data_IF_847117714349
#
_entry.id   IF_847117714349
#
_cell.length_a   1.000
_cell.length_b   1.000
_cell.length_c   1.000
_cell.angle_alpha   90.00
_cell.angle_beta   90.00
_cell.angle_gamma   90.00
#
_symmetry.space_group_name_H-M   'P 1'
#
loop_
_entity.id
_entity.type
_entity.pdbx_description
1 polymer ?
#
# COMPACT_ATOMS: atom_id res chain seq x y z
N UNK A 1 -7.45 -26.40 -11.38
CA UNK A 1 -7.86 -25.52 -12.02
C UNK A 1 -7.38 -24.34 -11.99
N UNK A 2 -7.13 -23.25 -12.47
CA UNK A 2 -6.27 -21.47 -11.59
C UNK A 2 -6.77 -21.02 -10.72
N UNK A 3 -6.76 -21.32 -9.89
CA UNK A 3 -7.38 -20.04 -8.77
C UNK A 3 -7.75 -18.55 -9.29
N UNK A 4 -7.50 -18.15 -10.42
CA UNK A 4 -7.59 -16.71 -10.82
C UNK A 4 -8.36 -15.90 -10.62
N UNK A 5 -9.84 -16.26 -10.77
CA UNK A 5 -10.74 -15.38 -10.35
C UNK A 5 -11.57 -15.86 -8.98
N UNK A 6 -12.62 -14.92 -8.57
CA UNK A 6 -13.79 -15.15 -7.28
C UNK A 6 -14.23 -16.72 -7.47
N UNK A 7 -15.37 -16.47 -9.24
CA UNK A 7 -15.76 -17.97 -9.12
C UNK A 7 -14.79 -19.40 -9.27
N UNK A 8 -13.91 -18.76 -9.87
CA UNK A 8 -13.24 -20.32 -9.92
C UNK A 8 -12.18 -20.64 -8.79
N UNK A 9 -12.45 -20.12 -7.80
CA UNK A 9 -11.56 -19.88 -6.52
C UNK A 9 -11.45 -21.84 -5.92
N UNK A 10 -10.15 -22.03 -5.77
CA UNK A 10 -10.63 -23.29 -4.90
C UNK A 10 -10.74 -23.04 -3.22
N UNK A 11 -11.32 -24.21 -2.46
CA UNK A 11 -11.82 -23.74 -1.16
C UNK A 11 -10.65 -23.13 -0.32
N UNK A 12 -9.46 -22.90 -0.68
CA UNK A 12 -8.45 -22.57 0.38
C UNK A 12 -8.63 -21.02 0.13
N UNK A 13 -8.56 -20.73 -1.36
CA UNK A 13 -8.78 -19.45 -1.50
C UNK A 13 -10.03 -18.97 -1.16
N UNK A 14 -11.23 -19.37 -1.18
CA UNK A 14 -12.36 -19.05 -0.90
C UNK A 14 -12.28 -18.74 0.97
N UNK A 15 -11.89 -19.92 1.87
CA UNK A 15 -11.63 -19.53 3.14
C UNK A 15 -11.14 -18.14 3.45
N UNK A 16 -9.71 -17.67 2.77
CA UNK A 16 -8.99 -16.65 2.89
C UNK A 16 -9.93 -15.70 2.51
N UNK A 17 -10.59 -15.73 1.26
CA UNK A 17 -11.70 -14.49 1.03
C UNK A 17 -12.60 -14.08 1.91
N UNK A 18 -13.40 -15.19 2.64
CA UNK A 18 -14.14 -14.89 3.44
C UNK A 18 -13.54 -13.48 4.37
N UNK A 19 -12.29 -13.73 5.21
CA UNK A 19 -12.00 -12.52 6.03
C UNK A 19 -11.65 -11.40 5.67
N UNK A 20 -11.54 -11.17 3.77
CA UNK A 20 -11.47 -9.25 3.57
C UNK A 20 -12.62 -8.88 3.51
N UNK A 21 -12.36 -7.98 3.77
CA UNK A 21 -13.94 -6.58 3.72
C UNK A 21 -14.63 -6.83 2.66
N UNK A 22 -15.93 -6.91 2.53
CA UNK A 22 -16.65 -6.52 1.38
C UNK A 22 -16.47 -4.81 1.07
N UNK A 23 -16.00 -4.02 1.54
CA UNK A 23 -15.61 -2.41 0.97
C UNK A 23 -14.21 -3.03 -0.02
N UNK A 24 -13.42 -3.60 0.02
CA UNK A 24 -12.48 -3.91 -0.66
C UNK A 24 -13.57 -4.22 -2.35
N UNK A 25 -12.57 -3.56 -3.45
CA UNK A 25 -13.10 -3.62 -5.03
C UNK A 25 -12.64 -5.02 -5.11
N UNK A 26 -13.75 -5.95 -5.11
CA UNK A 26 -13.70 -7.43 -5.91
C UNK A 26 -12.85 -7.51 -7.11
N UNK A 27 -12.49 -6.49 -7.87
CA UNK A 27 -12.03 -7.03 -8.92
C UNK A 27 -10.41 -6.58 -8.43
N UNK A 28 -9.92 -6.05 -7.51
CA UNK A 28 -8.14 -6.02 -6.66
C UNK A 28 -7.92 -7.37 -6.34
N UNK A 29 -9.31 -8.45 -5.84
CA UNK A 29 -9.08 -9.99 -5.52
C UNK A 29 -8.62 -11.09 -6.95
N UNK A 30 -8.93 -10.52 -8.28
CA UNK A 30 -8.62 -11.15 -8.78
C UNK A 30 -7.02 -11.40 -9.11
N UNK A 31 -6.86 -12.21 -9.34
CA UNK A 31 -5.13 -12.58 -9.65
C UNK A 31 -5.28 -12.11 -11.43
N UNK A 32 -4.34 -11.32 -11.71
CA UNK A 32 -3.74 -10.91 -13.10
C UNK A 32 -3.37 -12.00 -13.96
N UNK A 33 -3.66 -12.39 -14.75
CA UNK A 33 -2.97 -13.07 -15.60
C UNK A 33 -1.65 -13.22 -15.82
N UNK A 34 -0.90 -14.04 -15.93
CA UNK A 34 0.48 -14.65 -16.14
C UNK A 34 1.13 -13.43 -14.66
N UNK A 35 1.01 -13.18 -13.65
CA UNK A 35 1.31 -12.35 -12.89
C UNK A 35 2.35 -13.29 -11.62
N UNK A 36 3.20 -12.50 -11.31
CA UNK A 36 4.25 -12.98 -9.76
C UNK A 36 4.02 -11.67 -9.06
N UNK A 37 2.96 -12.00 -7.91
CA UNK A 37 2.38 -11.35 -6.95
C UNK A 37 3.69 -11.58 -5.58
N UNK A 38 4.57 -10.10 -5.41
CA UNK A 38 5.16 -9.67 -4.26
C UNK A 38 5.11 -8.85 -3.26
N UNK A 39 5.28 -9.31 -2.57
CA UNK A 39 4.79 -8.16 -1.07
C UNK A 39 6.51 -7.43 -0.57
N UNK A 40 6.39 -6.01 -0.55
CA UNK A 40 7.56 -5.78 -0.45
C UNK A 40 6.90 -5.23 1.09
N UNK A 41 7.61 -5.13 2.36
CA UNK A 41 7.50 -4.41 3.55
C UNK A 41 8.58 -3.55 4.15
N UNK A 42 8.24 -2.06 3.83
CA UNK A 42 8.93 -1.05 4.39
C UNK A 42 8.18 -0.36 5.08
N UNK A 43 9.60 0.35 6.15
CA UNK A 43 9.24 1.14 7.50
C UNK A 43 9.40 2.75 6.93
N UNK A 44 8.69 3.68 6.83
CA UNK A 44 8.61 4.88 6.82
C UNK A 44 8.62 5.74 8.16
N UNK A 45 9.14 6.97 8.19
CA UNK A 45 9.09 7.58 9.24
C UNK A 45 8.43 8.95 8.99
N UNK A 46 7.41 9.03 9.23
CA UNK A 46 5.72 9.96 8.23
C UNK A 46 4.42 10.02 9.11
N UNK A 47 3.93 10.36 8.07
CA UNK A 47 2.71 10.49 8.38
C UNK A 47 1.57 9.55 7.24
N UNK A 48 0.23 9.57 7.72
CA UNK A 48 -0.11 8.67 5.89
C UNK A 48 -0.40 9.04 4.91
N UNK A 49 -0.22 10.44 5.22
CA UNK A 49 0.07 11.53 3.88
C UNK A 49 1.40 11.08 3.18
N UNK A 50 2.59 11.14 4.22
CA UNK A 50 3.81 10.74 3.19
C UNK A 50 3.78 9.41 2.82
N UNK A 51 3.07 7.84 3.79
CA UNK A 51 3.00 7.18 3.11
C UNK A 51 2.22 6.94 1.33
N UNK A 52 1.31 7.95 1.14
CA UNK A 52 0.58 8.10 0.50
C UNK A 52 1.50 8.49 -0.74
N UNK A 53 2.63 9.42 -0.12
CA UNK A 53 3.20 9.77 -1.06
C UNK A 53 4.59 9.23 -1.92
N UNK A 54 4.85 7.94 -0.85
CA UNK A 54 6.13 6.93 -1.05
C UNK A 54 5.00 6.19 -2.34
N UNK A 55 3.64 6.09 -2.14
CA UNK A 55 3.49 4.97 -3.14
C UNK A 55 3.06 5.33 -4.17
N UNK A 56 2.43 6.83 -4.14
CA UNK A 56 2.35 7.56 -5.43
C UNK A 56 3.87 7.80 -6.37
N UNK A 57 4.87 7.63 -5.92
CA UNK A 57 6.11 7.55 -6.01
C UNK A 57 6.51 6.69 -6.66
N UNK A 58 5.96 5.37 -5.96
CA UNK A 58 6.83 3.63 -6.35
C UNK A 58 5.79 3.37 -7.44
N UNK A 59 4.67 3.82 -7.60
CA UNK A 59 4.21 3.24 -8.91
C UNK A 59 4.16 3.47 -10.26
N UNK A 60 4.82 4.58 -10.66
CA UNK A 60 4.96 4.87 -12.04
C UNK A 60 6.78 4.36 -12.28
N UNK A 61 7.40 4.29 -11.17
CA UNK A 61 8.69 3.59 -11.37
C UNK A 61 8.77 2.15 -11.46
N UNK A 62 8.00 1.15 -11.05
CA UNK A 62 7.70 0.11 -11.36
C UNK A 62 7.15 -0.14 -12.84
N UNK A 63 6.16 0.84 -13.15
CA UNK A 63 5.51 0.94 -14.54
C UNK A 63 6.76 0.93 -15.57
N UNK A 64 7.69 2.00 -15.22
CA UNK A 64 8.56 2.86 -16.15
C UNK A 64 9.54 1.04 -16.23
N UNK A 65 10.10 0.51 -15.27
CA UNK A 65 11.20 -0.47 -14.90
C UNK A 65 10.39 -1.78 -16.25
N UNK A 66 9.31 -1.92 -16.65
CA UNK A 66 8.34 -3.13 -16.96
C UNK A 66 7.88 -2.74 -18.31
N UNK A 67 8.24 -1.21 -18.96
CA UNK A 67 7.55 -0.61 -20.26
C UNK A 67 5.92 -0.95 -19.67
N UNK A 68 5.01 -1.29 -18.82
CA UNK A 68 4.15 -1.47 -18.95
C UNK A 68 3.25 -1.53 -17.75
N UNK A 69 2.30 -1.23 -17.31
CA UNK A 69 1.67 -1.13 -16.03
C UNK A 69 1.52 -2.27 -15.33
N UNK A 70 1.92 -2.25 -13.74
CA UNK A 70 2.26 -3.00 -12.76
C UNK A 70 1.73 -2.80 -11.91
N UNK A 71 0.37 -3.47 -11.58
CA UNK A 71 -0.53 -3.80 -10.10
C UNK A 71 0.15 -3.45 -9.08
N UNK A 72 0.24 -2.76 -8.49
CA UNK A 72 0.17 -2.55 -7.00
C UNK A 72 -0.88 -2.15 -5.85
N UNK A 73 -0.97 -2.57 -4.91
CA UNK A 73 -1.82 -2.62 -3.42
C UNK A 73 -0.64 -2.11 -2.56
N UNK A 74 -1.88 -1.31 -1.51
CA UNK A 74 -0.43 -0.53 -0.72
C UNK A 74 -1.61 -0.50 0.50
N UNK A 75 -1.01 -1.15 1.65
CA UNK A 75 -2.08 -0.81 3.24
C UNK A 75 -0.68 0.01 3.87
N UNK A 76 -0.84 0.92 4.80
CA UNK A 76 -0.10 1.43 5.52
C UNK A 76 -1.11 1.32 7.08
N UNK A 77 -0.18 1.50 8.38
CA UNK A 77 -0.36 1.79 9.54
C UNK A 77 0.68 2.03 10.45
N UNK A 78 0.72 2.45 11.49
CA UNK A 78 1.40 3.11 12.58
C UNK A 78 2.34 1.72 13.15
N UNK A 79 3.30 1.95 12.86
CA UNK A 79 4.70 1.21 13.45
C UNK A 79 4.24 0.84 15.35
N UNK A 80 4.71 -0.41 15.63
CA UNK A 80 4.58 -0.72 16.83
C UNK A 80 5.93 -0.22 17.46
N UNK A 81 5.66 0.84 18.67
CA UNK A 81 7.02 1.81 19.72
C UNK A 81 6.81 1.41 20.63
N UNK A 82 7.54 0.62 21.46
CA UNK A 82 7.67 0.40 23.08
C UNK A 82 6.69 0.17 23.08
N UNK A 83 5.83 0.67 24.26
CA UNK A 83 4.57 0.26 25.04
C UNK A 83 2.54 0.39 23.93
N UNK A 84 3.35 1.97 22.72
CA UNK A 84 2.75 1.82 21.60
C UNK A 84 1.97 0.32 20.76
N UNK A 85 0.87 -0.02 20.55
CA UNK A 85 0.41 -1.18 19.74
C UNK A 85 0.93 -0.17 18.09
N UNK A 86 0.57 -1.39 17.19
CA UNK A 86 0.58 -1.14 15.92
C UNK A 86 -0.83 -0.76 15.81
N UNK A 87 -0.87 0.36 15.14
CA UNK A 87 -2.44 0.92 14.54
C UNK A 87 -2.75 0.10 13.99
N UNK A 88 -3.79 0.65 13.25
CA UNK A 88 -4.77 -0.13 12.24
C UNK A 88 -4.38 -0.01 10.92
N UNK A 89 -4.49 -0.88 9.83
CA UNK A 89 -3.77 -0.73 8.73
C UNK A 89 -5.05 0.40 8.33
N UNK A 90 -4.09 0.98 7.08
CA UNK A 90 -5.06 1.99 5.90
C UNK A 90 -4.59 1.46 4.96
N UNK A 91 -6.16 1.33 4.13
CA UNK A 91 -5.97 1.53 2.47
C UNK A 91 -5.56 2.46 1.41
N UNK A 92 -4.22 2.44 1.33
CA UNK A 92 -3.54 3.62 0.50
C UNK A 92 -3.32 2.82 -1.05
N UNK A 93 -4.24 1.81 -1.62
CA UNK A 93 -4.24 1.55 -3.02
C UNK A 93 -4.49 2.67 -3.82
N UNK A 94 -3.84 2.71 -5.22
CA UNK A 94 -4.00 3.99 -5.90
C UNK A 94 -4.53 3.40 -7.05
N UNK A 95 -5.39 4.23 -7.69
CA UNK A 95 -6.47 5.01 -7.94
C UNK A 95 -7.35 4.89 -6.42
N UNK A 96 -7.67 5.86 -5.04
CA UNK A 96 -8.28 5.46 -4.49
C UNK A 96 -9.84 5.00 -4.52
N UNK A 97 -10.33 4.26 -3.90
CA UNK A 97 -11.75 3.57 -4.11
C UNK A 97 -12.38 5.63 -4.25
N UNK A 98 -13.36 5.22 -5.50
CA UNK A 98 -13.55 6.77 -6.18
C UNK A 98 -14.68 7.28 -5.02
N UNK A 99 -14.20 7.98 -3.91
CA UNK A 99 -14.97 9.28 -3.05
C UNK A 99 -15.24 10.18 -3.94
N UNK A 100 -16.17 10.04 -4.25
CA UNK A 100 -17.38 11.35 -4.85
C UNK A 100 -17.44 12.20 -3.58
N UNK A 101 -16.63 12.82 -3.52
CA UNK A 101 -16.81 14.04 -2.25
C UNK A 101 -15.22 15.02 -2.84
N UNK A 102 -15.82 16.37 -3.31
CA UNK A 102 -14.68 16.82 -4.38
C UNK A 102 -14.56 18.29 -3.24
N UNK A 103 -15.74 18.26 -2.22
CA UNK A 103 -16.02 19.35 -1.15
C UNK A 103 -14.97 19.90 -0.41
N UNK A 104 -13.65 19.34 -0.33
CA UNK A 104 -12.39 19.97 0.10
C UNK A 104 -11.74 20.18 -0.63
N UNK A 105 -11.74 20.33 -1.84
CA UNK A 105 -11.12 20.92 -2.35
C UNK A 105 -11.48 22.61 -2.79
N UNK A 106 -12.69 22.63 -2.82
CA UNK A 106 -13.55 24.16 -2.82
C UNK A 106 -13.20 25.10 -1.42
N UNK A 107 -12.97 24.20 -0.47
CA UNK A 107 -12.66 25.04 0.76
C UNK A 107 -11.32 25.67 0.71
N UNK A 108 -10.35 25.55 -0.23
CA UNK A 108 -9.03 26.16 -0.18
C UNK A 108 -9.22 27.61 -1.68
N UNK A 109 -10.22 27.36 -2.51
CA UNK A 109 -10.37 28.69 -3.49
C UNK A 109 -10.40 29.73 -2.93
N UNK A 110 -11.20 30.18 -1.79
CA UNK A 110 -11.38 31.47 -1.14
C UNK A 110 -10.99 31.85 0.22
N UNK A 111 -9.74 31.49 0.47
CA UNK A 111 -9.26 32.24 1.77
C UNK A 111 -7.88 33.06 1.30
N UNK A 112 -8.28 34.40 0.85
CA UNK A 112 -7.55 35.44 1.12
C UNK A 112 -6.88 35.85 2.58
N UNK A 113 -5.96 35.57 3.12
CA UNK A 113 -5.16 36.44 4.12
C UNK A 113 -3.72 35.91 4.40
N UNK A 114 -2.61 36.43 3.58
CA UNK A 114 -1.52 36.04 3.42
C UNK A 114 -0.59 35.81 5.14
N UNK A 115 -1.25 36.41 6.39
CA UNK A 115 -1.15 35.89 7.62
C UNK A 115 -1.29 34.68 8.46
N UNK A 116 -2.76 34.47 7.74
CA UNK A 116 -3.20 33.90 8.75
C UNK A 116 -3.12 31.83 7.68
N UNK A 117 -2.20 31.89 6.94
CA UNK A 117 -1.63 30.99 5.91
C UNK A 117 -0.50 30.54 6.09
N UNK A 118 0.04 31.33 6.86
CA UNK A 118 1.76 31.15 8.15
C UNK A 118 1.23 30.84 8.86
N UNK A 119 0.32 31.04 9.77
CA UNK A 119 0.29 30.89 10.73
C UNK A 119 -0.41 29.03 10.99
N UNK A 120 -1.14 29.01 10.26
CA UNK A 120 -2.02 27.80 9.78
C UNK A 120 -0.75 26.83 9.44
N UNK A 121 0.48 27.25 8.54
CA UNK A 121 0.83 26.42 8.00
C UNK A 121 2.25 25.77 9.14
N UNK A 122 2.37 27.14 10.01
CA UNK A 122 3.27 26.64 10.81
C UNK A 122 2.67 25.61 11.85
N UNK A 123 1.25 25.75 12.48
CA UNK A 123 0.24 25.00 13.12
C UNK A 123 0.49 23.64 12.30
N UNK A 124 -0.11 23.28 11.25
CA UNK A 124 -0.15 22.27 10.27
C UNK A 124 1.44 21.84 10.44
N UNK A 125 2.80 22.69 10.34
CA UNK A 125 3.76 21.84 10.63
C UNK A 125 3.79 21.22 11.83
N UNK A 126 3.41 21.63 12.74
CA UNK A 126 4.23 21.44 14.29
C UNK A 126 2.91 20.03 14.72
N UNK A 127 1.76 20.11 13.75
CA UNK A 127 1.01 18.93 14.10
C UNK A 127 1.61 17.92 13.35
N UNK A 128 1.93 17.80 11.91
CA UNK A 128 2.81 17.09 11.58
C UNK A 128 4.03 16.41 12.47
N UNK A 129 4.75 17.35 12.65
CA UNK A 129 5.71 16.96 13.38
C UNK A 129 5.41 15.91 14.95
N UNK A 130 4.04 16.41 15.43
CA UNK A 130 3.51 15.14 16.53
C UNK A 130 3.12 14.62 16.00
N UNK A 131 2.61 14.03 14.86
CA UNK A 131 1.93 12.81 14.09
C UNK A 131 3.32 11.93 13.19
N UNK A 132 4.37 12.57 12.96
CA UNK A 132 5.78 12.09 12.79
C UNK A 132 5.97 10.68 13.46
N UNK A 133 5.50 9.39 13.28
CA UNK A 133 5.77 7.96 13.78
C UNK A 133 6.49 7.17 12.76
N UNK A 134 7.27 5.79 13.48
CA UNK A 134 7.51 4.94 12.03
C UNK A 134 5.56 4.29 11.87
N UNK A 135 6.16 4.24 10.64
CA UNK A 135 4.89 3.25 9.49
C UNK A 135 5.27 2.06 8.82
N UNK A 136 4.45 1.29 9.20
CA UNK A 136 5.16 0.16 8.20
C UNK A 136 3.59 0.21 7.07
N UNK A 137 4.46 0.00 5.97
CA UNK A 137 4.14 0.08 4.65
C UNK A 137 3.98 -1.08 3.65
N UNK A 138 2.91 -1.70 3.49
CA UNK A 138 3.21 -3.07 3.08
C UNK A 138 2.87 -2.86 1.51
N UNK A 139 3.39 -3.21 0.59
CA UNK A 139 3.05 -3.52 -1.10
C UNK A 139 3.03 -4.55 -1.52
N UNK A 140 1.65 -4.53 -2.15
CA UNK A 140 1.47 -6.44 -3.19
C UNK A 140 1.36 -5.82 -4.52
N UNK A 141 2.65 -6.42 -4.87
CA UNK A 141 2.91 -5.73 -6.69
C UNK A 141 3.07 -7.14 -7.62
N UNK A 142 1.99 -7.08 -8.08
CA UNK A 142 1.99 -7.86 -9.21
C UNK A 142 3.01 -7.96 -10.42
N UNK A 143 4.13 -8.63 -10.71
CA UNK A 143 5.15 -8.29 -11.83
C UNK A 143 4.61 -9.41 -12.76
N UNK A 144 4.64 -8.69 -13.96
CA UNK A 144 4.44 -9.38 -15.20
C UNK A 144 4.82 -10.87 -15.44
N UNK A 145 6.48 -10.94 -14.86
CA UNK A 145 7.15 -12.75 -14.86
C UNK A 145 7.59 -12.46 -13.27
N UNK A 146 8.08 -13.90 -12.98
CA UNK A 146 8.65 -13.81 -11.66
C UNK A 146 10.12 -13.45 -11.57
N UNK A 147 10.41 -12.95 -10.77
CA UNK A 147 11.41 -12.04 -10.10
C UNK A 147 12.23 -13.11 -9.35
N UNK A 148 13.60 -13.01 -9.43
CA UNK A 148 14.61 -14.39 -8.83
C UNK A 148 14.25 -13.34 -6.99
N UNK A 149 14.04 -14.23 -5.84
CA UNK A 149 14.45 -13.47 -4.17
C UNK A 149 16.18 -12.91 -4.03
N UNK A 150 15.87 -12.05 -4.43
CA UNK A 150 17.50 -11.48 -3.81
C UNK A 150 18.23 -11.18 -5.29
N UNK A 151 17.08 -11.27 -6.28
CA UNK A 151 18.02 -10.84 -7.43
C UNK A 151 18.16 -9.77 -7.92
N UNK A 152 18.43 -9.15 -9.48
CA UNK A 152 19.14 -7.52 -9.67
C UNK A 152 17.56 -7.30 -9.85
N UNK A 153 16.34 -7.27 -10.59
CA UNK A 153 15.26 -6.64 -10.34
C UNK A 153 15.16 -6.41 -8.85
N UNK A 154 14.81 -7.33 -7.84
CA UNK A 154 14.10 -6.83 -6.67
C UNK A 154 15.66 -6.02 -5.64
N UNK A 155 16.81 -6.27 -6.06
CA UNK A 155 17.47 -4.96 -5.72
C UNK A 155 17.62 -3.98 -6.20
N UNK A 156 17.74 -3.44 -7.21
CA UNK A 156 17.31 -2.33 -7.90
C UNK A 156 15.90 -1.76 -7.42
N UNK A 157 14.90 -2.49 -7.45
CA UNK A 157 13.72 -1.72 -6.68
C UNK A 157 13.67 -1.43 -4.90
N UNK A 158 14.53 -2.30 -4.23
CA UNK A 158 14.92 -1.86 -3.05
C UNK A 158 15.87 -0.82 -2.65
N UNK A 159 16.82 -0.63 -3.75
CA UNK A 159 17.56 0.25 -3.58
C UNK A 159 16.88 1.71 -4.50
N UNK A 160 15.98 1.26 -5.03
CA UNK A 160 15.35 2.48 -5.46
C UNK A 160 14.09 3.32 -4.21
N UNK A 161 14.01 2.10 -3.39
CA UNK A 161 12.86 2.52 -2.73
C UNK A 161 13.71 2.89 -1.37
N UNK A 162 15.07 2.51 -0.71
CA UNK A 162 15.81 3.61 0.24
C UNK A 162 16.40 5.31 -0.26
N UNK A 163 16.35 4.99 -1.48
CA UNK A 163 16.68 6.68 -2.28
C UNK A 163 15.66 7.23 -1.65
N UNK A 164 14.11 7.00 -1.58
CA UNK A 164 13.06 8.04 -0.91
C UNK A 164 13.52 8.53 0.44
N UNK A 165 13.75 9.89 0.58
CA UNK A 165 14.18 10.51 2.03
C UNK A 165 13.14 10.30 3.46
N UNK A 166 12.12 9.43 3.02
CA UNK A 166 11.54 9.23 4.40
C UNK A 166 11.50 7.46 4.66
N UNK A 167 11.87 6.72 3.61
CA UNK A 167 12.07 5.35 4.08
C UNK A 167 13.46 5.12 5.17
N UNK A 168 12.84 4.29 6.18
CA UNK A 168 14.24 4.01 7.47
C UNK A 168 14.59 2.80 6.76
N UNK A 169 14.13 1.60 6.62
CA UNK A 169 14.42 0.51 6.02
C UNK A 169 13.27 -0.49 5.00
N UNK A 170 13.84 -1.20 4.21
CA UNK A 170 13.02 -2.26 3.84
C UNK A 170 13.06 -3.28 4.53
N UNK A 171 12.00 -4.34 4.67
CA UNK A 171 12.30 -5.37 5.52
C UNK A 171 11.87 -6.56 4.58
N UNK A 172 11.45 -7.65 5.62
CA UNK A 172 10.85 -8.70 4.69
C UNK A 172 10.64 -9.03 3.18
N UNK A 173 10.68 -9.47 2.16
CA UNK A 173 10.18 -9.28 0.98
C UNK A 173 9.75 -10.75 0.73
N UNK A 174 8.26 -11.14 0.50
CA UNK A 174 7.62 -12.14 0.25
C UNK A 174 7.56 -12.57 -1.00
N UNK A 175 7.95 -13.41 -1.43
CA UNK A 175 7.46 -14.26 -2.44
C UNK A 175 6.54 -15.16 -2.68
N UNK A 176 5.62 -15.77 -3.70
CA UNK A 176 4.77 -16.69 -3.32
C UNK A 176 5.65 -18.37 -3.52
N UNK A 177 5.41 -19.14 -2.32
CA UNK A 177 5.58 -20.44 -2.76
C UNK A 177 4.52 -21.81 -3.08
N UNK A 178 3.69 -21.07 -3.89
CA UNK A 178 2.59 -21.67 -3.93
C UNK A 178 1.70 -21.14 -4.95
N UNK A 179 0.61 -21.14 -4.43
CA UNK A 179 -0.92 -20.62 -5.31
C UNK A 179 -0.58 -19.21 -5.17
N UNK A 180 -0.85 -18.40 -6.16
CA UNK A 180 -0.37 -17.02 -6.34
C UNK A 180 -1.36 -16.54 -5.94
N UNK A 181 -2.85 -16.78 -6.47
CA UNK A 181 -4.49 -16.23 -5.88
C UNK A 181 -3.96 -16.50 -4.31
N UNK A 182 -3.55 -17.42 -3.71
CA UNK A 182 -3.55 -17.76 -2.21
C UNK A 182 -2.97 -16.65 -1.51
N UNK A 183 -1.68 -16.31 -2.15
CA UNK A 183 -0.81 -15.49 -1.78
C UNK A 183 -1.47 -14.11 -1.77
N UNK A 184 -2.11 -13.78 -2.62
CA UNK A 184 -2.46 -12.38 -2.91
C UNK A 184 -3.81 -11.81 -2.01
N UNK A 185 -4.56 -13.40 -1.75
CA UNK A 185 -5.75 -12.71 -1.12
C UNK A 185 -5.09 -12.82 0.69
N UNK A 186 -4.40 -13.44 0.69
CA UNK A 186 -3.91 -13.69 2.26
C UNK A 186 -3.04 -12.32 2.26
N UNK A 187 -2.29 -11.58 1.87
CA UNK A 187 -2.14 -10.21 2.33
C UNK A 187 -3.51 -9.13 2.13
N UNK A 188 -4.37 -9.43 1.27
CA UNK A 188 -5.75 -8.42 1.45
C UNK A 188 -6.17 -9.09 2.97
N UNK A 189 -6.20 -10.66 3.47
CA UNK A 189 -6.54 -10.65 4.79
C UNK A 189 -5.81 -9.91 5.53
N UNK A 190 -4.61 -10.02 6.02
CA UNK A 190 -3.82 -9.55 6.81
C UNK A 190 -3.70 -7.84 7.13
N UNK A 191 -3.71 -7.24 5.77
CA UNK A 191 -4.06 -5.83 5.54
C UNK A 191 -5.07 -4.94 5.95
N UNK A 192 -6.37 -5.57 5.61
CA UNK A 192 -7.56 -5.42 5.68
C UNK A 192 -8.26 -6.62 6.04
N UNK A 193 -8.39 -6.83 7.76
CA UNK A 193 -8.61 -7.50 8.40
C UNK A 193 -10.34 -7.02 8.79
N UNK A 194 -11.00 -7.70 8.35
CA UNK A 194 -12.90 -7.53 9.08
C UNK A 194 -12.67 -7.36 10.22
N UNK A 195 -12.92 -6.15 10.83
CA UNK A 195 -13.45 -5.88 12.00
C UNK A 195 -14.51 -6.66 12.72
N UNK A 196 -14.43 -7.98 13.58
CA UNK A 196 -15.05 -8.19 14.45
C UNK A 196 -16.16 -7.47 15.32
N UNK A 197 -17.36 -7.55 14.50
CA UNK A 197 -18.58 -6.80 15.15
C UNK A 197 -18.78 -7.91 16.58
#
# INVERSE_FOLDING_TARGET
MPCTTLPTMCDQCRIVYTKIPRTINPNYLNSPENSYPVIFNVVLFGTTTDAREFVRWALPRLSIMYSREVPMYSAARRAESGNDPAGHWHDLTCPPPLKKDPSWLQKFALAGTPFRSEIEALKAARTRQAHTKPRDISLLVDFPSPIQPGGEIQNTIVASFVRYDKIQSVGVIKHPDGDTSLFRLTWWAETHPEQQS
#
